data_IF_577319237592
#
_entry.id   IF_577319237592
#
_cell.length_a   1.000
_cell.length_b   1.000
_cell.length_c   1.000
_cell.angle_alpha   90.00
_cell.angle_beta   90.00
_cell.angle_gamma   90.00
#
_symmetry.space_group_name_H-M   'P 1'
#
loop_
_entity.id
_entity.type
_entity.pdbx_description
1 polymer ?
#
# COMPACT_ATOMS: atom_id res chain seq x y z
N UNK A 1 -27.70 17.62 -16.02
CA UNK A 1 -28.41 16.27 -15.08
C UNK A 1 -27.91 15.11 -15.69
N UNK A 2 -27.12 14.82 -14.63
CA UNK A 2 -26.19 13.49 -14.88
C UNK A 2 -27.22 12.49 -14.99
N UNK A 3 -27.46 11.24 -16.18
CA UNK A 3 -28.75 10.71 -16.55
C UNK A 3 -28.83 9.46 -15.76
N UNK A 4 -27.39 9.28 -14.96
CA UNK A 4 -27.64 8.08 -13.65
C UNK A 4 -26.44 8.94 -12.64
N UNK A 5 -26.96 9.08 -11.19
CA UNK A 5 -26.20 9.53 -9.95
C UNK A 5 -24.86 8.65 -9.95
N UNK A 6 -24.01 8.75 -9.34
CA UNK A 6 -22.81 7.99 -8.90
C UNK A 6 -23.57 7.52 -7.53
N UNK A 7 -23.59 6.32 -7.60
CA UNK A 7 -24.47 5.40 -5.88
C UNK A 7 -23.71 4.56 -5.59
N UNK A 8 -23.32 3.92 -4.41
CA UNK A 8 -23.07 2.61 -4.01
C UNK A 8 -24.41 2.00 -3.74
N UNK A 9 -23.63 0.63 -4.00
CA UNK A 9 -24.60 -0.55 -4.03
C UNK A 9 -23.81 -1.24 -3.33
N UNK A 10 -24.85 -1.98 -2.27
CA UNK A 10 -24.19 -2.85 -1.34
C UNK A 10 -25.34 -3.87 -1.02
N UNK A 11 -24.43 -5.20 -1.15
CA UNK A 11 -25.29 -6.83 -1.44
C UNK A 11 -25.08 -7.34 -0.41
N UNK A 12 -25.73 -8.68 -0.10
CA UNK A 12 -25.44 -9.03 0.68
C UNK A 12 -24.50 -10.75 -0.05
N UNK A 13 -23.26 -11.05 0.33
CA UNK A 13 -22.58 -11.92 -1.00
C UNK A 13 -23.35 -13.68 -0.52
N UNK A 14 -23.90 -13.57 0.73
CA UNK A 14 -24.24 -15.10 1.45
C UNK A 14 -25.86 -15.00 0.99
N UNK A 15 -26.94 -13.68 0.55
CA UNK A 15 -28.19 -13.98 0.02
C UNK A 15 -28.11 -13.43 -1.52
N UNK A 16 -27.32 -13.54 -1.87
CA UNK A 16 -27.44 -12.34 -3.31
C UNK A 16 -28.70 -11.25 -3.34
N UNK A 17 -28.77 -10.91 -2.28
CA UNK A 17 -29.71 -9.45 -1.83
C UNK A 17 -29.33 -8.45 -2.16
N UNK A 18 -29.69 -7.29 -2.79
CA UNK A 18 -29.92 -5.72 -2.73
C UNK A 18 -29.61 -5.34 -1.27
N UNK A 19 -28.80 -4.63 -0.21
CA UNK A 19 -29.38 -4.31 0.79
C UNK A 19 -29.60 -2.95 0.91
N UNK A 20 -28.85 -2.30 0.20
CA UNK A 20 -29.03 -0.76 -0.15
C UNK A 20 -28.42 -0.04 -1.10
N UNK A 21 -28.90 0.66 -1.79
CA UNK A 21 -28.45 1.71 -2.53
C UNK A 21 -28.46 2.77 -2.57
N UNK A 22 -27.57 3.66 -1.91
CA UNK A 22 -27.18 5.17 -1.45
C UNK A 22 -26.61 5.88 -2.87
N UNK A 23 -27.36 6.85 -2.89
CA UNK A 23 -27.31 7.67 -4.00
C UNK A 23 -26.54 8.82 -3.65
N UNK A 24 -25.29 9.09 -4.66
CA UNK A 24 -24.48 10.35 -3.16
C UNK A 24 -24.90 11.56 -3.56
N UNK A 25 -25.59 12.61 -2.85
CA UNK A 25 -25.93 13.95 -2.56
C UNK A 25 -25.19 14.94 -3.92
N UNK A 26 -26.49 15.54 -4.30
CA UNK A 26 -26.05 16.49 -5.17
C UNK A 26 -24.36 17.19 -5.61
N UNK A 27 -24.78 17.70 -3.81
CA UNK A 27 -23.92 18.72 -3.56
C UNK A 27 -21.83 18.12 -3.49
N UNK A 28 -21.97 16.62 -3.31
CA UNK A 28 -20.67 15.74 -3.20
C UNK A 28 -20.45 15.07 -4.62
N UNK A 29 -21.32 15.45 -5.78
CA UNK A 29 -20.80 14.86 -6.84
C UNK A 29 -21.04 15.69 -7.64
N UNK A 30 -19.28 16.63 -7.99
CA UNK A 30 -19.46 17.85 -9.06
C UNK A 30 -19.56 17.10 -10.37
N UNK A 31 -19.24 18.25 -11.47
CA UNK A 31 -19.49 18.42 -12.57
C UNK A 31 -17.95 17.47 -13.08
N UNK A 32 -17.46 16.47 -14.21
CA UNK A 32 -16.38 15.15 -13.75
C UNK A 32 -16.07 14.90 -13.03
N UNK A 33 -16.42 14.62 -11.66
CA UNK A 33 -16.52 13.88 -10.50
C UNK A 33 -16.64 12.45 -11.00
N UNK A 34 -15.51 11.57 -10.75
CA UNK A 34 -14.95 10.37 -11.21
C UNK A 34 -14.52 9.50 -10.24
N UNK A 35 -15.19 9.07 -9.29
CA UNK A 35 -15.08 7.34 -8.56
C UNK A 35 -14.19 6.13 -9.21
N UNK A 36 -13.09 6.07 -8.92
CA UNK A 36 -12.62 4.79 -9.88
C UNK A 36 -12.14 3.96 -8.39
N UNK A 37 -12.24 3.96 -7.49
CA UNK A 37 -11.64 3.19 -6.26
C UNK A 37 -12.43 3.61 -5.05
N UNK A 38 -12.36 2.59 -4.62
CA UNK A 38 -13.11 2.66 -2.94
C UNK A 38 -12.78 1.61 -2.12
N UNK A 39 -11.83 2.16 -0.69
CA UNK A 39 -12.10 1.29 0.14
C UNK A 39 -12.64 1.48 1.17
N UNK A 40 -13.31 0.00 2.13
CA UNK A 40 -14.26 -0.69 2.88
C UNK A 40 -13.51 -0.74 4.47
N UNK A 41 -13.70 0.51 5.31
CA UNK A 41 -13.81 -0.04 6.56
C UNK A 41 -15.30 -1.04 7.43
N UNK A 42 -15.24 -2.22 7.45
CA UNK A 42 -16.01 -2.99 7.81
C UNK A 42 -15.63 -4.05 9.33
N UNK A 43 -14.74 -3.78 9.80
CA UNK A 43 -13.98 -4.37 11.44
C UNK A 43 -15.40 -4.30 11.78
N UNK A 44 -15.80 -3.15 12.14
CA UNK A 44 -17.23 -3.00 12.80
C UNK A 44 -18.36 -2.75 11.78
N UNK A 45 -19.42 -4.00 11.89
CA UNK A 45 -20.10 -4.16 10.95
C UNK A 45 -21.15 -3.41 11.07
N UNK A 46 -21.63 -2.47 12.20
CA UNK A 46 -22.68 -1.53 12.48
C UNK A 46 -21.85 -0.07 12.15
N UNK A 47 -20.74 0.20 12.68
CA UNK A 47 -19.48 1.22 11.73
C UNK A 47 -18.95 0.87 10.89
N UNK A 48 -19.79 0.68 10.04
CA UNK A 48 -18.76 0.44 8.62
C UNK A 48 -18.87 1.70 8.06
N UNK A 49 -17.94 2.17 7.50
CA UNK A 49 -17.38 3.35 6.54
C UNK A 49 -16.68 2.86 4.99
N UNK A 50 -17.18 3.53 4.31
CA UNK A 50 -16.66 3.53 2.37
C UNK A 50 -15.74 5.04 2.31
N UNK A 51 -15.03 4.91 1.87
CA UNK A 51 -14.07 5.96 1.46
C UNK A 51 -14.12 5.53 -0.16
N UNK A 52 -14.41 7.00 -0.69
CA UNK A 52 -14.15 6.93 -2.66
C UNK A 52 -14.02 8.03 -2.75
N UNK A 53 -12.79 7.32 -3.53
CA UNK A 53 -11.99 8.76 -4.42
C UNK A 53 -12.29 9.36 -5.24
N UNK A 54 -12.45 10.38 -5.72
CA UNK A 54 -12.79 11.51 -6.98
C UNK A 54 -11.13 12.15 -7.44
N UNK A 55 -11.43 11.11 -8.42
CA UNK A 55 -10.37 11.90 -9.44
C UNK A 55 -10.15 12.64 -10.36
N UNK A 56 -11.32 12.87 -10.78
CA UNK A 56 -11.95 14.05 -11.64
C UNK A 56 -11.68 15.42 -10.42
N UNK A 57 -12.51 15.41 -9.80
CA UNK A 57 -12.73 16.48 -9.00
C UNK A 57 -12.15 15.99 -7.44
N UNK A 58 -10.67 16.52 -7.14
CA UNK A 58 -10.35 15.88 -6.33
C UNK A 58 -10.57 15.99 -4.55
N UNK A 59 -10.93 14.63 -4.06
CA UNK A 59 -11.61 14.53 -2.80
C UNK A 59 -11.84 13.48 -2.33
N UNK A 60 -11.97 13.09 -1.17
CA UNK A 60 -12.83 11.65 -0.73
C UNK A 60 -14.24 11.92 -0.34
N UNK A 61 -15.13 11.26 -0.87
CA UNK A 61 -16.68 10.99 -0.53
C UNK A 61 -16.22 9.44 1.00
N UNK A 62 -16.97 10.19 1.97
CA UNK A 62 -16.99 8.91 2.92
C UNK A 62 -18.48 9.01 2.93
N UNK A 63 -19.04 7.51 2.90
CA UNK A 63 -20.04 7.15 3.84
C UNK A 63 -19.81 6.29 4.58
N UNK A 64 -21.44 6.42 5.91
CA UNK A 64 -21.58 5.97 6.78
C UNK A 64 -22.43 5.40 7.02
N UNK A 65 -22.21 3.86 7.07
CA UNK A 65 -23.25 2.97 7.12
C UNK A 65 -24.52 3.65 8.32
N UNK A 66 -24.04 3.34 9.46
CA UNK A 66 -24.52 3.56 10.93
C UNK A 66 -25.57 5.09 10.38
N UNK A 67 -25.01 6.14 9.66
CA UNK A 67 -25.76 7.21 9.94
C UNK A 67 -26.76 7.37 8.60
N UNK A 68 -26.22 6.34 7.66
CA UNK A 68 -26.61 6.41 6.04
C UNK A 68 -26.80 7.95 5.46
N UNK A 69 -25.61 8.47 5.23
CA UNK A 69 -24.98 9.73 4.61
C UNK A 69 -23.84 9.42 4.65
N UNK A 70 -23.56 10.66 4.14
CA UNK A 70 -21.90 10.92 3.28
C UNK A 70 -21.74 12.51 3.60
N UNK A 71 -20.47 12.60 3.40
CA UNK A 71 -19.70 13.83 3.24
C UNK A 71 -18.62 13.92 2.20
N UNK A 72 -18.30 15.33 1.60
CA UNK A 72 -16.74 15.32 0.97
C UNK A 72 -15.79 16.13 1.94
N UNK A 73 -14.77 15.64 2.04
CA UNK A 73 -13.90 16.26 2.03
C UNK A 73 -12.76 16.18 1.34
N UNK A 74 -11.72 17.99 1.08
CA UNK A 74 -10.96 18.00 0.50
C UNK A 74 -9.56 18.46 1.09
N UNK A 75 -8.72 17.94 0.35
CA UNK A 75 -7.35 18.60 1.19
C UNK A 75 -6.02 18.51 -0.19
N UNK A 76 -5.01 19.03 0.04
CA UNK A 76 -4.24 19.52 -1.10
C UNK A 76 -3.71 18.35 -1.74
N UNK A 77 -3.42 16.76 -0.63
CA UNK A 77 -2.62 16.12 -1.19
C UNK A 77 -3.77 15.35 -2.23
N UNK A 78 -4.92 15.39 -2.05
CA UNK A 78 -5.18 14.63 -3.19
C UNK A 78 -5.52 14.95 -4.22
N UNK A 79 -4.66 16.50 -4.88
CA UNK A 79 -4.54 16.78 -6.56
C UNK A 79 -3.61 15.80 -6.97
N UNK A 80 -3.43 15.90 -8.65
CA UNK A 80 -2.53 15.32 -9.20
C UNK A 80 -1.11 16.74 -9.05
N UNK A 81 0.00 15.81 -9.05
CA UNK A 81 1.28 16.61 -9.19
C UNK A 81 1.41 17.15 -10.80
N UNK A 82 1.74 18.39 -10.90
CA UNK A 82 1.44 18.87 -12.53
C UNK A 82 3.17 18.37 -13.00
N UNK A 83 4.07 18.22 -12.16
CA UNK A 83 4.95 17.46 -12.75
C UNK A 83 5.26 15.93 -12.80
N UNK A 84 4.15 15.10 -12.45
CA UNK A 84 3.81 13.52 -12.37
C UNK A 84 2.75 13.42 -13.75
N UNK A 85 1.95 14.63 -14.26
CA UNK A 85 1.01 14.34 -15.28
C UNK A 85 1.61 13.37 -16.42
N UNK A 86 2.81 12.87 -17.13
CA UNK A 86 3.23 12.56 -18.16
C UNK A 86 3.45 10.71 -18.03
N UNK A 87 2.50 9.97 -18.90
CA UNK A 87 3.10 8.78 -18.98
C UNK A 87 3.51 8.06 -20.08
N UNK A 88 4.16 7.12 -20.09
CA UNK A 88 5.04 6.40 -20.86
C UNK A 88 4.89 4.94 -20.68
N UNK A 89 4.14 4.52 -21.32
CA UNK A 89 3.63 2.79 -20.95
C UNK A 89 3.66 2.19 -22.70
N UNK A 90 4.29 1.45 -22.69
CA UNK A 90 4.86 0.05 -24.04
C UNK A 90 4.91 1.21 -24.82
N UNK A 91 5.47 2.40 -24.94
CA UNK A 91 5.57 2.98 -26.36
C UNK A 91 4.14 4.38 -26.78
N UNK A 92 3.40 4.27 -25.79
CA UNK A 92 2.84 5.47 -26.07
C UNK A 92 2.96 6.36 -24.88
N UNK A 93 2.70 7.56 -25.19
CA UNK A 93 3.03 8.32 -24.65
C UNK A 93 1.57 9.21 -24.35
N UNK A 94 1.23 10.00 -22.64
CA UNK A 94 0.14 10.41 -23.10
C UNK A 94 -0.07 10.90 -21.56
N UNK A 95 -0.81 12.08 -21.43
CA UNK A 95 -0.83 13.26 -19.82
C UNK A 95 -2.12 12.74 -19.48
N UNK A 96 -2.38 12.64 -17.90
CA UNK A 96 -3.26 12.36 -17.35
C UNK A 96 -3.16 13.33 -16.01
N UNK A 97 -4.47 13.67 -15.50
CA UNK A 97 -4.23 14.62 -14.55
C UNK A 97 -5.31 14.10 -13.45
N UNK A 98 -5.08 12.57 -13.47
CA UNK A 98 -5.95 11.77 -12.34
C UNK A 98 -5.71 11.81 -10.77
N UNK A 99 -6.27 12.25 -10.49
CA UNK A 99 -5.95 12.33 -8.99
C UNK A 99 -5.92 12.04 -7.77
N UNK A 100 -6.38 11.85 -6.88
CA UNK A 100 -6.40 10.83 -5.73
C UNK A 100 -6.78 9.22 -6.18
N UNK A 101 -6.36 8.17 -6.30
CA UNK A 101 -7.13 7.31 -7.02
C UNK A 101 -6.54 6.12 -6.19
N UNK A 102 -5.71 5.49 -5.50
CA UNK A 102 -4.93 4.71 -4.83
C UNK A 102 -5.27 4.49 -2.94
N UNK A 103 -6.03 3.76 -2.61
CA UNK A 103 -6.90 4.10 -1.79
C UNK A 103 -6.38 2.74 -0.78
N UNK A 104 -5.77 2.59 0.43
CA UNK A 104 -5.16 0.99 1.04
C UNK A 104 -5.54 1.71 2.65
N UNK A 105 -6.28 0.47 3.25
CA UNK A 105 -6.65 0.71 4.89
C UNK A 105 -6.13 0.09 5.53
N UNK A 106 -5.01 0.27 6.56
CA UNK A 106 -4.33 -0.83 7.44
C UNK A 106 -5.53 -1.54 8.36
N UNK A 107 -4.78 -2.57 9.09
CA UNK A 107 -5.62 -2.84 9.92
C UNK A 107 -5.96 -1.75 10.99
N UNK A 108 -7.48 -1.59 12.06
CA UNK A 108 -7.55 -0.50 13.20
C UNK A 108 -6.69 -0.67 14.43
N UNK A 109 -6.43 0.27 14.70
CA UNK A 109 -5.54 0.54 15.61
C UNK A 109 -6.44 0.23 16.88
N UNK A 110 -5.86 0.33 18.28
CA UNK A 110 -6.29 -0.27 19.58
C UNK A 110 -7.80 0.47 19.85
N UNK A 111 -7.99 1.98 19.17
CA UNK A 111 -9.12 2.58 19.50
C UNK A 111 -10.40 2.69 18.12
N UNK A 112 -10.10 1.74 17.23
CA UNK A 112 -10.86 0.92 16.08
C UNK A 112 -10.94 2.48 14.84
N UNK A 113 -9.37 2.80 14.69
CA UNK A 113 -9.42 3.28 13.30
C UNK A 113 -8.63 3.26 12.81
N UNK A 114 -8.69 2.85 11.70
CA UNK A 114 -7.54 2.69 10.66
C UNK A 114 -6.82 4.05 9.87
N UNK A 115 -5.12 3.84 9.90
CA UNK A 115 -4.52 4.19 8.75
C UNK A 115 -5.45 4.26 7.49
N UNK A 116 -5.63 5.54 6.64
CA UNK A 116 -5.77 4.91 5.46
C UNK A 116 -4.43 5.72 4.68
N UNK A 117 -4.22 5.19 3.84
CA UNK A 117 -2.73 5.39 2.83
C UNK A 117 -3.57 5.63 1.33
N UNK A 118 -2.85 6.70 0.23
CA UNK A 118 -3.48 7.45 -0.47
C UNK A 118 -2.41 7.84 -1.28
N UNK A 119 -2.65 7.74 -2.61
CA UNK A 119 -2.22 8.61 -3.75
C UNK A 119 -2.85 9.25 -4.75
N UNK A 120 -2.48 10.29 -5.27
CA UNK A 120 -3.20 10.91 -6.06
C UNK A 120 -2.08 9.67 -7.77
N UNK A 121 -3.06 9.67 -8.43
CA UNK A 121 -2.58 8.37 -9.58
C UNK A 121 -1.22 9.15 -10.32
N UNK A 122 -1.86 11.14 -11.07
CA UNK A 122 -0.38 11.72 -11.22
C UNK A 122 0.00 12.24 -10.19
N UNK A 123 0.99 11.30 -9.55
CA UNK A 123 2.00 11.30 -8.38
C UNK A 123 2.76 10.33 -8.25
N UNK A 124 4.38 11.03 -7.67
CA UNK A 124 5.24 9.56 -7.02
C UNK A 124 5.01 9.59 -5.21
N UNK A 125 4.19 10.39 -4.86
CA UNK A 125 4.30 10.77 -3.38
C UNK A 125 3.25 9.38 -2.99
N UNK A 126 3.14 9.19 -1.30
CA UNK A 126 2.30 8.66 -0.91
C UNK A 126 1.84 9.38 0.21
N UNK A 127 0.58 9.39 0.82
CA UNK A 127 0.06 10.24 1.54
C UNK A 127 -0.56 9.28 2.87
N UNK A 128 -0.96 9.54 3.76
CA UNK A 128 -1.65 9.21 5.15
C UNK A 128 -2.66 9.72 6.04
N UNK A 129 -3.81 9.46 6.41
CA UNK A 129 -4.50 10.01 7.72
C UNK A 129 -5.22 8.88 8.16
N UNK A 130 -5.31 9.61 9.70
CA UNK A 130 -5.84 8.52 10.34
C UNK A 130 -7.71 8.59 10.03
N UNK A 131 -8.43 7.87 9.68
CA UNK A 131 -10.07 7.18 9.62
C UNK A 131 -10.83 8.23 10.58
N UNK A 132 -10.08 8.49 11.92
CA UNK A 132 -10.67 8.84 13.15
C UNK A 132 -11.15 10.83 12.66
N UNK A 133 -10.21 11.37 11.45
CA UNK A 133 -10.28 12.19 10.93
C UNK A 133 -11.17 12.58 10.10
N UNK A 134 -11.40 11.28 9.50
CA UNK A 134 -12.31 11.27 8.22
C UNK A 134 -13.64 11.16 8.78
N UNK A 135 -14.23 10.07 9.10
CA UNK A 135 -15.46 9.62 9.94
C UNK A 135 -16.61 11.33 10.35
N UNK A 136 -15.80 12.62 10.63
CA UNK A 136 -16.66 14.10 10.50
C UNK A 136 -15.95 14.64 9.95
N UNK A 137 -16.46 15.20 8.97
CA UNK A 137 -16.89 16.35 7.99
C UNK A 137 -15.46 17.62 8.50
N UNK A 138 -16.37 17.67 9.78
CA UNK A 138 -15.60 19.48 10.56
C UNK A 138 -14.97 18.99 11.13
N UNK A 139 -14.68 18.08 11.84
CA UNK A 139 -13.00 17.30 12.01
C UNK A 139 -12.01 17.32 10.84
N UNK A 140 -12.54 16.76 9.87
CA UNK A 140 -11.80 16.78 8.58
C UNK A 140 -10.83 18.00 8.54
N UNK A 141 -11.83 19.27 8.36
CA UNK A 141 -11.59 20.41 7.86
C UNK A 141 -10.60 21.33 8.82
N UNK A 142 -11.01 21.00 10.35
CA UNK A 142 -10.43 21.75 11.43
C UNK A 142 -8.89 21.35 11.52
N UNK A 143 -8.56 19.61 11.60
CA UNK A 143 -7.92 19.43 11.32
C UNK A 143 -6.73 18.99 10.33
N UNK A 144 -6.44 19.91 9.44
CA UNK A 144 -5.70 19.57 8.11
C UNK A 144 -4.51 19.24 8.27
N UNK A 145 -3.72 19.51 8.83
CA UNK A 145 -2.95 19.27 9.44
C UNK A 145 -2.45 17.51 9.76
N UNK A 146 -3.59 16.69 9.98
CA UNK A 146 -3.21 15.09 10.06
C UNK A 146 -3.39 14.89 9.13
N UNK A 147 -3.24 15.03 7.75
CA UNK A 147 -2.67 14.52 6.48
C UNK A 147 -1.45 14.83 6.65
N UNK A 148 -0.69 13.56 6.30
CA UNK A 148 0.92 13.39 6.24
C UNK A 148 1.66 13.19 4.80
N UNK A 149 2.42 13.66 4.61
CA UNK A 149 3.33 13.22 3.44
C UNK A 149 4.14 12.51 3.74
N UNK A 150 4.10 11.26 3.37
CA UNK A 150 5.02 10.13 3.83
C UNK A 150 6.31 9.56 3.12
N UNK A 151 6.09 10.23 2.05
CA UNK A 151 7.70 10.12 0.98
C UNK A 151 7.28 9.99 -0.33
N UNK A 152 8.23 9.25 -1.21
CA UNK A 152 7.92 9.71 -2.58
C UNK A 152 8.33 7.66 -3.16
N UNK A 153 8.38 7.30 -4.03
CA UNK A 153 7.80 6.22 -4.74
C UNK A 153 9.34 6.40 -5.81
N UNK A 154 9.93 7.04 -6.20
CA UNK A 154 10.48 7.65 -7.34
C UNK A 154 9.98 8.51 -8.38
N UNK A 155 11.28 8.09 -9.17
CA UNK A 155 11.46 8.89 -10.29
C UNK A 155 10.20 7.86 -11.16
N UNK A 156 9.57 8.23 -12.00
CA UNK A 156 8.42 7.85 -12.93
C UNK A 156 7.47 6.39 -12.40
N UNK A 157 7.32 6.80 -11.20
CA UNK A 157 6.89 5.76 -10.24
C UNK A 157 5.37 6.37 -9.92
N UNK A 158 4.64 7.03 -11.06
CA UNK A 158 3.16 6.96 -11.00
C UNK A 158 2.57 5.70 -10.94
N UNK A 159 1.57 5.50 -9.77
CA UNK A 159 0.11 4.31 -9.06
C UNK A 159 -0.54 4.83 -9.83
N UNK A 160 -1.31 3.74 -10.15
CA UNK A 160 -2.68 3.44 -9.95
C UNK A 160 -3.45 2.86 -8.52
N UNK A 161 -3.43 1.80 -8.52
CA UNK A 161 -4.57 1.35 -7.40
C UNK A 161 -3.14 0.81 -5.95
N UNK A 162 -3.88 0.79 -4.87
CA UNK A 162 -2.87 0.60 -3.96
C UNK A 162 -3.52 -0.91 -2.79
N UNK A 163 -3.32 -1.35 -2.25
CA UNK A 163 -4.34 -2.11 -1.09
C UNK A 163 -3.34 -2.58 0.11
N UNK A 164 -3.82 -2.37 1.00
CA UNK A 164 -2.80 -2.76 2.26
C UNK A 164 -3.93 -3.95 2.89
N UNK A 165 -2.23 -5.18 2.94
CA UNK A 165 -2.87 -6.61 3.83
C UNK A 165 -2.98 -6.25 4.92
N UNK A 166 -3.72 -6.25 5.53
CA UNK A 166 -4.17 -5.70 7.13
C UNK A 166 -3.72 -6.77 7.86
N UNK A 167 -2.79 -7.83 7.71
CA UNK A 167 -2.40 -8.91 8.27
C UNK A 167 -0.75 -8.94 8.62
N UNK A 168 -0.42 -8.31 7.24
CA UNK A 168 1.28 -8.81 7.38
C UNK A 168 1.30 -6.87 7.35
N UNK A 169 0.55 -5.83 7.83
CA UNK A 169 0.78 -4.57 7.22
C UNK A 169 1.90 -3.94 5.80
N UNK A 170 1.32 -5.17 4.86
CA UNK A 170 2.42 -4.81 3.41
C UNK A 170 1.14 -3.75 2.73
N UNK A 171 1.45 -2.44 2.46
CA UNK A 171 0.82 -1.92 1.47
C UNK A 171 1.58 -1.82 -0.05
N UNK A 172 0.50 -2.90 -0.70
CA UNK A 172 0.91 -2.73 -2.36
C UNK A 172 0.80 -2.17 -3.09
N UNK A 173 1.05 -1.75 -3.99
CA UNK A 173 0.65 -0.75 -4.89
C UNK A 173 1.38 -0.79 -6.10
N UNK A 174 0.48 -0.35 -7.58
CA UNK A 174 0.77 -0.40 -9.41
C UNK A 174 2.30 0.37 -9.16
N UNK A 175 2.83 0.39 -10.21
CA UNK A 175 4.07 1.40 -10.99
C UNK A 175 3.43 1.41 -12.14
N UNK A 176 2.69 1.98 -13.22
CA UNK A 176 2.13 1.78 -14.29
C UNK A 176 3.18 2.20 -15.47
N UNK A 177 4.27 3.10 -14.92
CA UNK A 177 5.22 3.81 -16.43
C UNK A 177 6.00 2.69 -16.27
N UNK A 178 6.65 1.43 -14.81
CA UNK A 178 7.72 0.54 -14.43
C UNK A 178 7.10 -0.70 -14.85
N UNK A 179 5.75 -0.48 -15.53
CA UNK A 179 5.25 -2.25 -16.01
C UNK A 179 5.44 -3.22 -14.65
N UNK A 180 5.39 -3.07 -13.13
CA UNK A 180 5.13 -3.54 -12.36
C UNK A 180 4.08 -3.28 -11.39
N UNK A 181 4.42 -3.95 -10.01
CA UNK A 181 3.90 -3.94 -8.93
C UNK A 181 4.73 -4.02 -7.94
N UNK A 182 4.83 -3.26 -6.73
CA UNK A 182 5.75 -2.70 -5.84
C UNK A 182 4.75 -3.04 -4.40
N UNK A 183 5.62 -2.86 -3.22
CA UNK A 183 5.37 -3.24 -1.49
C UNK A 183 6.17 -2.45 -0.62
N UNK A 184 5.98 -1.30 -0.10
CA UNK A 184 6.52 -0.83 1.43
C UNK A 184 5.61 -1.87 2.47
N UNK A 185 6.24 -1.86 3.89
CA UNK A 185 5.79 -2.19 5.06
C UNK A 185 5.51 -1.09 6.11
N UNK A 186 4.13 -0.96 5.89
CA UNK A 186 3.68 0.25 6.85
C UNK A 186 4.36 0.20 8.63
N UNK A 187 5.19 -0.83 8.88
CA UNK A 187 5.15 -0.17 9.81
C UNK A 187 7.00 0.09 10.29
N UNK A 188 7.07 0.78 8.65
CA UNK A 188 8.63 1.04 8.69
C UNK A 188 8.30 2.74 8.64
N UNK A 189 9.25 3.59 9.12
CA UNK A 189 8.83 4.58 9.48
C UNK A 189 9.59 5.52 8.37
N UNK A 190 9.99 5.35 7.43
CA UNK A 190 10.48 6.15 6.31
C UNK A 190 10.11 5.91 5.25
N UNK A 191 9.17 6.24 4.25
CA UNK A 191 8.75 6.01 3.11
C UNK A 191 10.04 6.37 2.30
N UNK A 192 10.84 5.50 1.56
CA UNK A 192 12.08 5.66 0.81
C UNK A 192 12.25 5.17 0.08
N UNK A 193 12.78 5.03 -1.37
CA UNK A 193 12.42 3.93 -2.73
C UNK A 193 13.59 2.75 -2.33
N UNK A 194 14.66 2.73 -1.34
CA UNK A 194 15.44 1.92 -0.50
C UNK A 194 14.61 0.74 0.78
N UNK A 195 13.82 1.45 1.22
CA UNK A 195 12.51 0.65 1.96
C UNK A 195 11.77 -0.22 1.43
N UNK A 196 11.39 0.16 -0.20
CA UNK A 196 10.46 -0.71 -0.98
C UNK A 196 10.81 -1.42 -1.33
N UNK A 197 9.52 -2.87 -1.90
CA UNK A 197 10.16 -3.83 -2.79
C UNK A 197 9.56 -4.15 -3.84
N UNK A 198 9.92 -4.81 -5.05
CA UNK A 198 9.43 -4.83 -6.81
C UNK A 198 8.83 -6.18 -6.78
N UNK A 199 7.88 -6.46 -6.25
CA UNK A 199 7.58 -8.20 -6.05
C UNK A 199 7.30 -8.75 -7.40
N UNK A 200 6.82 -8.03 -8.60
CA UNK A 200 6.74 -8.17 -9.94
C UNK A 200 7.06 -7.07 -11.14
N UNK A 201 7.23 -7.48 -12.33
CA UNK A 201 7.95 -6.75 -13.35
C UNK A 201 8.08 -7.44 -14.64
N UNK A 202 7.37 -6.79 -15.75
CA UNK A 202 7.08 -7.25 -16.97
C UNK A 202 6.51 -6.69 -17.94
N UNK A 203 7.04 -6.03 -18.67
CA UNK A 203 6.50 -5.38 -19.96
C UNK A 203 5.59 -5.80 -20.79
N UNK A 204 5.37 -7.32 -20.59
CA UNK A 204 4.36 -7.88 -21.32
C UNK A 204 3.06 -8.05 -21.23
N UNK A 205 3.08 -8.38 -19.69
CA UNK A 205 1.98 -9.41 -18.74
C UNK A 205 1.74 -8.49 -18.09
N UNK A 206 2.22 -7.09 -17.38
CA UNK A 206 2.07 -6.30 -16.75
C UNK A 206 2.16 -4.43 -17.10
N UNK A 207 1.14 -4.47 -18.26
CA UNK A 207 1.21 -3.28 -19.21
C UNK A 207 0.58 -2.31 -18.18
N UNK A 208 -1.01 -2.33 -17.79
CA UNK A 208 -1.42 -1.57 -16.61
C UNK A 208 -1.92 -1.83 -15.94
N UNK A 209 -1.19 -2.90 -14.51
CA UNK A 209 -1.76 -2.90 -13.66
C UNK A 209 -3.07 -2.23 -13.04
N UNK A 210 -4.32 -3.07 -13.12
CA UNK A 210 -5.31 -2.05 -12.49
C UNK A 210 -6.09 -1.94 -11.42
N UNK A 211 -5.70 -2.94 -10.67
CA UNK A 211 -6.37 -3.45 -9.44
C UNK A 211 -5.44 -4.44 -8.41
N UNK A 212 -5.20 -4.60 -7.13
CA UNK A 212 -5.31 -5.28 -6.60
C UNK A 212 -5.74 -5.55 -5.21
N UNK A 213 -5.72 -6.52 -4.63
CA UNK A 213 -6.54 -6.80 -3.75
C UNK A 213 -5.90 -7.96 -3.25
N UNK A 214 -6.04 -8.28 -1.25
CA UNK A 214 -5.52 -9.14 -1.18
C UNK A 214 -6.73 -10.08 -0.58
N UNK A 215 -7.32 -11.46 -0.31
CA UNK A 215 -7.93 -11.78 -0.04
C UNK A 215 -8.12 -12.40 1.61
N UNK A 216 -9.02 -12.85 1.94
CA UNK A 216 -9.21 -13.66 3.51
C UNK A 216 -8.30 -14.77 3.48
N UNK A 217 -7.96 -15.44 2.76
CA UNK A 217 -6.82 -17.10 2.75
C UNK A 217 -5.51 -15.99 2.65
N UNK A 218 -5.34 -14.83 2.59
CA UNK A 218 -3.60 -14.16 2.32
C UNK A 218 -3.26 -14.41 1.08
N UNK A 219 -4.04 -14.34 0.36
CA UNK A 219 -3.62 -14.26 -1.47
C UNK A 219 -3.76 -13.27 -2.08
N UNK A 220 -2.52 -12.68 -2.28
CA UNK A 220 -2.57 -11.04 -3.38
C UNK A 220 -3.14 -11.68 -4.71
N UNK A 221 -4.17 -10.75 -5.24
CA UNK A 221 -4.63 -10.83 -6.81
C UNK A 221 -3.99 -8.99 -7.22
N UNK A 222 -3.93 -9.04 -8.14
CA UNK A 222 -3.20 -8.01 -9.43
C UNK A 222 -4.35 -8.90 -10.52
N UNK A 223 -5.02 -7.38 -10.85
CA UNK A 223 -5.62 -7.29 -12.35
C UNK A 223 -4.47 -6.77 -13.40
N UNK A 224 -4.23 -7.27 -14.27
CA UNK A 224 -3.69 -6.21 -15.46
C UNK A 224 -4.32 -6.19 -16.37
N UNK A 225 -4.16 -5.56 -17.15
CA UNK A 225 -4.83 -4.71 -18.68
C UNK A 225 -3.96 -3.95 -19.75
N UNK A 226 -4.51 -3.94 -21.06
CA UNK A 226 -3.25 -2.74 -21.95
C UNK A 226 -4.27 -2.13 -22.14
N UNK A 227 -5.13 -0.74 -21.01
CA UNK A 227 -5.57 -0.23 -21.22
C UNK A 227 -5.42 1.17 -21.96
N UNK A 228 -3.68 1.76 -21.97
CA UNK A 228 -2.99 2.64 -22.92
C UNK A 228 -2.93 1.73 -24.34
N UNK A 229 -2.95 0.87 -24.23
CA UNK A 229 -3.10 0.89 -26.00
C UNK A 229 -4.39 0.77 -26.84
N UNK A 230 -5.04 0.42 -25.92
CA UNK A 230 -6.70 0.50 -26.38
C UNK A 230 -6.74 1.97 -25.93
N UNK A 231 -6.90 2.90 -25.24
CA UNK A 231 -6.98 4.43 -25.62
C UNK A 231 -6.47 4.89 -26.69
N UNK A 232 -5.32 4.75 -26.95
CA UNK A 232 -3.99 5.62 -27.70
C UNK A 232 -3.27 4.63 -29.05
N UNK A 233 -3.92 3.39 -28.89
CA UNK A 233 -4.12 2.74 -30.57
C UNK A 233 -5.13 1.50 -30.71
N UNK A 234 -4.76 0.44 -31.17
CA UNK A 234 -5.93 -0.88 -31.17
C UNK A 234 -4.96 -1.92 -30.88
N UNK A 235 -6.39 -2.31 -29.99
CA UNK A 235 -5.99 -3.67 -29.19
C UNK A 235 -5.93 -4.85 -30.49
N UNK A 236 -4.85 -5.50 -30.23
CA UNK A 236 -4.74 -6.90 -30.78
C UNK A 236 -5.94 -7.83 -30.08
N UNK A 237 -6.99 -8.23 -30.94
CA UNK A 237 -7.95 -9.45 -30.70
C UNK A 237 -7.09 -10.98 -30.32
N UNK A 238 -6.32 -10.82 -30.68
CA UNK A 238 -5.08 -12.21 -30.94
C UNK A 238 -4.14 -12.67 -29.64
N UNK A 239 -4.49 -11.92 -29.53
CA UNK A 239 -3.48 -11.76 -28.04
C UNK A 239 -4.17 -11.58 -26.98
N UNK A 240 -3.42 -12.07 -25.62
CA UNK A 240 -3.64 -11.59 -24.28
C UNK A 240 -4.26 -10.49 -23.55
N UNK A 241 -5.03 -9.87 -23.58
CA UNK A 241 -4.97 -8.35 -23.29
C UNK A 241 -5.34 -7.91 -21.56
N UNK A 242 -5.91 -9.02 -20.96
CA UNK A 242 -6.68 -9.23 -20.01
C UNK A 242 -5.85 -10.40 -18.91
N UNK A 243 -5.18 -10.04 -17.72
CA UNK A 243 -4.42 -10.86 -17.00
C UNK A 243 -4.95 -11.08 -15.36
N UNK A 244 -5.45 -12.17 -14.57
CA UNK A 244 -5.47 -11.94 -13.67
C UNK A 244 -4.28 -13.02 -13.12
N UNK A 245 -3.45 -12.11 -12.09
CA UNK A 245 -1.98 -12.86 -11.33
C UNK A 245 -3.01 -13.22 -9.78
N UNK A 246 -2.02 -14.23 -9.25
CA UNK A 246 -2.09 -14.76 -7.82
C UNK A 246 -0.62 -15.13 -6.82
N UNK A 247 -0.46 -14.43 -5.76
CA UNK A 247 0.20 -15.31 -5.32
C UNK A 247 -0.10 -15.61 -3.77
N UNK A 248 0.61 -16.23 -2.64
CA UNK A 248 0.10 -16.39 -1.05
C UNK A 248 1.13 -14.93 -1.00
N UNK A 249 0.55 -13.93 -0.24
CA UNK A 249 1.36 -12.60 0.46
C UNK A 249 2.70 -12.68 0.26
N UNK A 250 3.15 -13.70 1.16
CA UNK A 250 4.59 -14.12 1.77
C UNK A 250 5.76 -14.21 1.31
N UNK A 251 5.26 -15.33 -0.01
CA UNK A 251 5.72 -15.93 -1.23
C UNK A 251 6.08 -14.29 -2.07
N UNK A 252 4.91 -13.54 -2.67
CA UNK A 252 5.26 -12.51 -2.90
C UNK A 252 6.14 -11.56 -2.57
N UNK A 253 6.03 -11.05 -1.28
CA UNK A 253 7.19 -10.03 -0.63
C UNK A 253 8.27 -10.64 -0.53
N UNK A 254 8.81 -12.02 -0.62
CA UNK A 254 9.97 -12.62 -0.20
C UNK A 254 11.28 -12.58 -0.50
N UNK A 255 12.20 -11.97 0.21
CA UNK A 255 13.40 -11.38 -0.62
C UNK A 255 13.68 -9.99 -0.99
N UNK A 256 12.18 -9.55 -0.92
CA UNK A 256 12.21 -7.98 -0.45
C UNK A 256 12.51 -7.33 0.42
N UNK A 257 12.46 -5.77 0.20
CA UNK A 257 12.25 -4.91 1.83
C UNK A 257 11.24 -5.05 2.80
N UNK A 258 9.57 -5.76 1.80
CA UNK A 258 8.98 -5.62 2.58
C UNK A 258 9.01 -7.00 3.04
N UNK A 259 9.60 -7.91 3.05
CA UNK A 259 9.81 -9.45 3.72
C UNK A 259 9.36 -9.63 5.19
N UNK A 260 8.19 -10.01 5.63
CA UNK A 260 8.38 -10.21 6.90
C UNK A 260 9.19 -11.43 7.91
N UNK A 261 9.35 -12.43 7.34
CA UNK A 261 10.08 -13.50 7.45
C UNK A 261 10.89 -13.16 8.29
N UNK A 262 11.41 -13.38 9.37
CA UNK A 262 12.75 -13.16 10.37
C UNK A 262 13.75 -14.02 9.94
N UNK A 263 14.80 -13.36 9.64
CA UNK A 263 16.19 -13.37 8.76
C UNK A 263 16.74 -14.23 9.50
N UNK A 264 16.23 -14.97 10.39
CA UNK A 264 17.36 -16.11 11.16
C UNK A 264 18.65 -16.58 10.61
N UNK A 265 18.56 -16.97 9.28
CA UNK A 265 19.41 -17.81 8.41
C UNK A 265 20.64 -16.58 8.36
N UNK A 266 20.33 -15.12 8.11
CA UNK A 266 21.34 -13.97 8.44
C UNK A 266 21.73 -14.17 9.98
N UNK A 267 20.91 -13.83 10.64
CA UNK A 267 21.82 -14.31 11.82
C UNK A 267 22.45 -15.32 12.77
N UNK A 268 22.10 -16.49 12.14
CA UNK A 268 22.68 -17.75 12.03
C UNK A 268 24.08 -17.84 11.55
N UNK A 269 24.18 -17.15 9.71
CA UNK A 269 25.27 -16.95 9.71
C UNK A 269 26.27 -15.96 9.77
N UNK A 270 25.62 -15.00 10.91
CA UNK A 270 26.66 -14.43 11.74
C UNK A 270 26.84 -14.30 13.15
N UNK A 271 25.63 -15.31 13.77
CA UNK A 271 26.44 -16.15 14.88
C UNK A 271 27.58 -17.06 14.68
N UNK A 272 27.26 -17.57 13.19
CA UNK A 272 28.57 -19.05 13.10
C UNK A 272 29.79 -18.32 12.74
N UNK A 273 29.55 -17.36 11.97
CA UNK A 273 30.88 -16.63 11.72
C UNK A 273 31.52 -15.88 12.70
N UNK A 274 31.05 -14.95 13.64
CA UNK A 274 31.21 -14.71 15.14
C UNK A 274 31.86 -16.00 16.05
N UNK A 275 31.47 -17.56 15.92
CA UNK A 275 31.97 -18.39 16.44
C UNK A 275 32.97 -18.95 15.92
N UNK A 276 33.36 -18.69 14.64
CA UNK A 276 34.16 -19.24 14.06
C UNK A 276 35.59 -18.54 14.52
N UNK A 277 35.70 -17.16 13.86
CA UNK A 277 36.48 -15.81 14.42
C UNK A 277 36.86 -16.23 16.16
N UNK A 278 35.81 -16.53 17.21
CA UNK A 278 36.43 -16.79 18.92
C UNK A 278 36.90 -18.21 18.67
N UNK A 279 36.82 -19.18 17.84
CA UNK A 279 37.63 -20.21 18.51
C UNK A 279 39.04 -20.41 17.42
N UNK A 280 39.22 -19.44 16.33
CA UNK A 280 40.18 -18.85 15.84
C UNK A 280 41.08 -18.30 16.51
N UNK A 281 40.44 -17.07 17.13
CA UNK A 281 40.97 -16.42 18.34
C UNK A 281 41.81 -17.11 19.38
N UNK A 282 41.07 -18.26 20.31
CA UNK A 282 41.28 -19.07 21.24
C UNK A 282 42.60 -20.01 20.72
N UNK A 283 42.23 -20.84 19.63
CA UNK A 283 43.49 -21.32 19.18
C UNK A 283 44.75 -20.70 18.83
N UNK A 284 44.84 -19.50 18.53
CA UNK A 284 46.02 -18.47 17.97
C UNK A 284 46.32 -17.98 20.17
N UNK A 285 45.90 -17.79 20.47
CA UNK A 285 46.53 -17.58 22.15
C UNK A 285 46.11 -19.38 22.62
N UNK A 286 46.87 -19.97 22.26
CA UNK A 286 47.93 -20.73 23.12
C UNK A 286 48.28 -20.25 24.49
N UNK A 287 47.72 -20.66 25.41
CA UNK A 287 48.04 -20.21 27.25
C UNK A 287 49.71 -21.16 27.57
N UNK A 288 50.58 -20.69 27.11
CA UNK A 288 52.02 -20.55 27.64
C UNK A 288 51.73 -20.56 29.33
N UNK A 289 51.58 -21.16 29.88
CA UNK A 289 51.81 -20.96 31.66
C UNK A 289 51.60 -19.10 32.18
N UNK A 290 50.77 -19.53 33.37
CA UNK A 290 50.89 -18.49 34.38
C UNK A 290 50.21 -17.21 34.54
N UNK A 291 48.98 -16.77 34.21
CA UNK A 291 48.72 -15.43 34.85
C UNK A 291 47.06 -15.86 34.96
N UNK A 292 46.71 -15.43 35.96
CA UNK A 292 45.37 -15.85 36.43
C UNK A 292 44.60 -14.17 36.07
N UNK A 293 44.05 -14.67 35.09
CA UNK A 293 43.01 -13.27 34.49
C UNK A 293 41.72 -13.83 34.12
N UNK A 294 40.69 -13.25 34.77
CA UNK A 294 39.16 -14.05 34.61
C UNK A 294 38.66 -13.71 33.57
N UNK A 295 38.43 -15.05 32.67
CA UNK A 295 37.94 -14.47 31.10
C UNK A 295 36.62 -14.11 31.11
N UNK A 296 35.56 -13.69 32.41
CA UNK A 296 34.03 -13.91 32.60
C UNK A 296 33.68 -12.84 32.44
N UNK A 297 34.17 -11.44 32.08
CA UNK A 297 33.31 -10.46 31.83
C UNK A 297 33.35 -10.15 30.43
N UNK A 298 33.92 -10.72 29.50
CA UNK A 298 33.82 -10.21 27.43
C UNK A 298 32.89 -11.43 27.13
N UNK A 299 32.55 -12.51 27.71
CA UNK A 299 31.19 -13.53 27.43
C UNK A 299 30.00 -13.18 27.20
N UNK A 300 29.80 -12.32 28.71
CA UNK A 300 28.58 -11.95 29.29
C UNK A 300 28.37 -10.61 28.93
N UNK A 301 28.86 -9.24 27.94
CA UNK A 301 29.10 -8.49 27.59
C UNK A 301 28.46 -8.72 25.84
N UNK A 302 28.37 -9.57 25.22
CA UNK A 302 28.15 -9.96 23.67
C UNK A 302 27.21 -10.96 23.97
N UNK A 303 27.05 -11.45 24.95
CA UNK A 303 25.52 -12.17 25.04
C UNK A 303 24.52 -11.37 25.45
N UNK A 304 25.06 -10.08 26.63
CA UNK A 304 23.69 -9.40 26.52
C UNK A 304 23.72 -8.65 25.57
N UNK A 305 24.82 -8.59 24.35
CA UNK A 305 24.47 -7.52 23.38
C UNK A 305 23.44 -7.79 22.27
N UNK A 306 23.41 -9.39 21.80
CA UNK A 306 22.59 -10.08 21.16
C UNK A 306 21.24 -10.45 21.69
N UNK A 307 21.12 -10.34 23.20
CA UNK A 307 19.70 -10.41 23.67
C UNK A 307 19.04 -9.18 23.58
N UNK A 308 20.07 -7.96 23.49
CA UNK A 308 18.74 -6.62 22.99
C UNK A 308 18.81 -6.67 22.35
N UNK A 309 19.70 -7.09 20.82
CA UNK A 309 19.38 -7.21 19.83
C UNK A 309 18.19 -8.02 19.24
N UNK A 310 17.31 -8.85 19.50
CA UNK A 310 16.48 -9.72 19.49
C UNK A 310 15.08 -9.36 20.04
N UNK A 311 15.27 -8.35 20.74
CA UNK A 311 13.94 -7.78 21.17
C UNK A 311 13.13 -6.80 20.51
#
# INVERSE_FOLDING_TARGET
TTKYPPSLIIYDLKTDNLLRKYVFPEDQVKQDSGFANIAVEDTDCDKTYAYAGDLGKPAIVVYSWEKNDSWRITHHYFNPDPLACDFSVKGHNFSWTDAIFGLGLSAPNADNFSTLYFHPMASYNEFSVSTEYLRNQTVADDNFDAFKLLGSRGPNAQSSVSFVDRKTGVLFYSLVNLNAVACWRTSNNKYLMKNQGRIYMNEETMVYPTDIKVDYEDNLWILSNRLPIWMYGKLDLNEVNFRVFSAPVVHAISHTACDITPRSDILEKFVNKAKNITKDIVAKVKPNSSTTTKPITVLLTLSCLVRFLAT
#
